data_IF_600782762208
#
_entry.id   IF_600782762208
#
_cell.length_a   1.000
_cell.length_b   1.000
_cell.length_c   1.000
_cell.angle_alpha   90.00
_cell.angle_beta   90.00
_cell.angle_gamma   90.00
#
_symmetry.space_group_name_H-M   'P 1'
#
loop_
_entity.id
_entity.type
_entity.pdbx_description
1 polymer ?
#
# COMPACT_ATOMS: atom_id res chain seq x y z
N UNK A 1 -6.54 25.96 -4.40
CA UNK A 1 -6.44 23.96 -4.20
C UNK A 1 -8.25 24.08 -2.90
N UNK A 2 -9.40 23.31 -3.25
CA UNK A 2 -10.28 23.05 -2.39
C UNK A 2 -10.51 21.55 -2.03
N UNK A 3 -10.71 21.75 -0.72
CA UNK A 3 -11.18 20.35 -0.47
C UNK A 3 -12.31 20.23 0.25
N UNK A 4 -12.88 18.80 -0.51
CA UNK A 4 -14.21 18.55 0.85
C UNK A 4 -14.33 17.52 1.03
N UNK A 5 -14.58 17.48 2.38
CA UNK A 5 -14.55 15.50 3.49
C UNK A 5 -15.81 15.44 3.50
N UNK A 6 -16.03 14.02 3.07
CA UNK A 6 -17.12 13.44 3.41
C UNK A 6 -16.47 11.83 3.85
N UNK A 7 -17.53 11.65 5.12
CA UNK A 7 -17.46 10.34 6.00
C UNK A 7 -18.58 9.22 5.52
N UNK A 8 -18.18 8.30 4.87
CA UNK A 8 -18.96 7.40 4.26
C UNK A 8 -19.03 6.02 5.23
N UNK A 9 -18.24 5.93 5.96
CA UNK A 9 -18.25 4.59 7.28
C UNK A 9 -17.49 5.65 8.47
N UNK A 10 -17.05 4.86 9.37
CA UNK A 10 -16.67 4.72 10.79
C UNK A 10 -15.67 4.88 10.38
N UNK A 11 -14.98 4.01 9.20
CA UNK A 11 -12.97 4.41 9.22
C UNK A 11 -12.77 4.41 7.90
N UNK A 12 -13.85 4.89 7.19
CA UNK A 12 -13.94 5.35 5.44
C UNK A 12 -14.28 7.01 5.20
N UNK A 13 -13.39 7.70 4.75
CA UNK A 13 -13.33 8.95 4.44
C UNK A 13 -13.55 9.42 2.38
N UNK A 14 -13.97 9.80 2.30
CA UNK A 14 -13.72 10.23 0.75
C UNK A 14 -13.59 11.77 1.00
N UNK A 15 -12.39 12.04 0.07
CA UNK A 15 -11.81 13.49 -0.05
C UNK A 15 -12.06 13.98 -1.53
N UNK A 16 -13.16 14.79 -1.68
CA UNK A 16 -12.84 15.37 -3.14
C UNK A 16 -11.87 17.40 -3.25
N UNK A 17 -10.97 16.42 -4.34
CA UNK A 17 -9.79 17.66 -3.89
C UNK A 17 -10.02 18.14 -5.19
N UNK A 18 -10.41 19.74 -5.73
CA UNK A 18 -10.14 20.46 -6.55
C UNK A 18 -9.05 21.57 -6.63
N UNK A 19 -8.19 20.98 -7.77
CA UNK A 19 -6.82 21.89 -8.16
C UNK A 19 -6.92 22.54 -9.19
N UNK A 20 -6.66 23.77 -8.86
CA UNK A 20 -6.77 24.50 -9.58
C UNK A 20 -6.29 24.86 -11.30
N UNK A 21 -6.75 25.28 -12.20
CA UNK A 21 -6.53 25.01 -13.84
C UNK A 21 -4.59 25.29 -14.13
N UNK A 22 -4.26 26.18 -13.49
CA UNK A 22 -2.75 26.66 -13.16
C UNK A 22 -1.92 25.83 -12.77
N UNK A 23 -2.01 25.14 -11.66
CA UNK A 23 -1.34 24.01 -10.85
C UNK A 23 -1.25 23.06 -11.61
N UNK A 24 -2.81 22.39 -12.33
CA UNK A 24 -2.66 21.17 -13.57
C UNK A 24 -2.34 21.59 -14.63
N UNK A 25 -2.32 22.71 -15.52
CA UNK A 25 -1.79 22.98 -16.47
C UNK A 25 0.11 23.06 -16.30
N UNK A 26 0.40 23.49 -14.97
CA UNK A 26 2.20 23.46 -15.03
C UNK A 26 2.01 21.65 -14.79
N UNK A 27 1.15 21.11 -14.09
CA UNK A 27 1.67 19.70 -14.40
C UNK A 27 1.77 18.91 -15.89
N UNK A 28 0.47 19.66 -16.27
CA UNK A 28 0.67 19.05 -18.03
C UNK A 28 2.34 19.39 -18.97
N UNK A 29 2.35 21.27 -18.62
CA UNK A 29 3.48 21.52 -18.89
C UNK A 29 5.23 20.31 -18.94
N UNK A 30 5.18 19.97 -17.27
CA UNK A 30 6.15 19.11 -16.70
C UNK A 30 5.19 17.12 -17.59
N UNK A 31 4.70 16.86 -17.83
CA UNK A 31 4.31 15.64 -18.42
C UNK A 31 4.93 16.09 -20.21
N UNK A 32 4.46 17.22 -21.11
CA UNK A 32 5.02 17.34 -22.23
C UNK A 32 6.60 17.53 -22.06
N UNK A 33 7.37 18.10 -21.21
CA UNK A 33 8.98 18.20 -21.31
C UNK A 33 9.57 16.60 -20.94
N UNK A 34 8.63 15.97 -20.02
CA UNK A 34 8.99 14.61 -19.93
C UNK A 34 9.11 13.96 -21.42
N UNK A 35 7.44 13.77 -22.12
CA UNK A 35 7.61 12.82 -23.37
C UNK A 35 7.43 13.79 -24.46
N UNK A 36 7.65 14.52 -24.74
CA UNK A 36 8.04 15.33 -25.78
C UNK A 36 9.14 14.66 -27.26
N UNK A 37 10.03 13.76 -26.49
CA UNK A 37 11.06 12.82 -26.95
C UNK A 37 10.24 12.10 -27.79
N UNK A 38 9.15 11.09 -27.39
CA UNK A 38 8.40 10.13 -27.60
C UNK A 38 7.73 10.29 -28.40
N UNK A 39 7.25 11.16 -28.83
CA UNK A 39 6.50 11.53 -30.01
C UNK A 39 6.38 11.86 -31.17
N UNK A 40 5.95 11.17 -32.36
CA UNK A 40 6.64 11.88 -33.61
C UNK A 40 5.61 12.40 -34.70
N UNK A 41 5.43 13.67 -34.79
CA UNK A 41 4.81 14.52 -35.41
C UNK A 41 4.83 14.82 -36.70
N UNK A 42 4.33 14.75 -37.95
CA UNK A 42 4.91 14.79 -39.42
C UNK A 42 5.42 16.56 -39.36
N UNK A 43 6.23 16.99 -40.16
CA UNK A 43 6.15 18.28 -40.27
C UNK A 43 7.57 18.66 -39.00
N UNK A 44 7.68 18.25 -38.09
CA UNK A 44 8.97 18.30 -36.70
C UNK A 44 9.91 17.59 -36.55
N UNK A 45 10.35 17.83 -35.99
CA UNK A 45 12.26 17.21 -35.80
C UNK A 45 11.92 16.63 -34.78
N UNK A 46 11.83 15.11 -34.35
CA UNK A 46 11.56 14.59 -32.82
C UNK A 46 11.94 14.84 -31.52
N UNK A 47 10.95 15.72 -30.67
CA UNK A 47 11.37 16.07 -29.55
C UNK A 47 11.35 17.71 -29.63
N UNK A 48 11.03 18.14 -30.72
CA UNK A 48 10.55 19.38 -31.16
C UNK A 48 9.59 20.34 -31.67
N UNK A 49 8.06 18.97 -31.49
CA UNK A 49 6.73 19.80 -31.69
C UNK A 49 6.34 20.14 -30.82
N UNK A 50 5.86 21.40 -30.72
CA UNK A 50 5.21 22.01 -29.56
C UNK A 50 3.94 21.12 -29.23
N UNK A 51 4.01 21.78 -27.63
CA UNK A 51 2.35 21.06 -27.15
C UNK A 51 1.49 20.77 -27.89
N UNK A 52 0.64 22.00 -28.02
CA UNK A 52 -0.64 22.34 -28.61
C UNK A 52 -0.76 21.32 -30.53
N UNK A 53 0.66 21.29 -30.94
CA UNK A 53 0.69 20.33 -32.32
C UNK A 53 0.44 19.02 -31.84
N UNK A 54 0.92 18.23 -30.67
CA UNK A 54 0.61 16.69 -30.21
C UNK A 54 0.05 16.62 -29.64
N UNK A 55 -1.36 17.98 -29.12
CA UNK A 55 -2.68 17.41 -28.70
C UNK A 55 -3.38 17.42 -29.78
N UNK A 56 -3.25 18.68 -30.94
CA UNK A 56 -3.50 18.26 -31.91
C UNK A 56 -4.17 16.83 -32.92
N UNK A 57 -3.19 16.47 -32.65
CA UNK A 57 -2.33 15.00 -33.46
C UNK A 57 -3.07 13.56 -32.71
N UNK A 58 -2.07 13.83 -31.46
CA UNK A 58 -2.61 12.43 -30.58
C UNK A 58 -3.87 12.77 -29.90
N UNK A 59 -4.00 13.42 -29.54
CA UNK A 59 -5.51 14.24 -28.24
C UNK A 59 -4.82 14.28 -27.30
N UNK A 60 -5.57 15.88 -26.88
CA UNK A 60 -4.76 16.29 -25.29
C UNK A 60 -4.68 15.65 -24.05
N UNK A 61 -5.54 14.12 -23.85
CA UNK A 61 -5.39 12.94 -23.37
C UNK A 61 -3.84 12.54 -23.14
N UNK A 62 -3.08 12.43 -23.78
CA UNK A 62 -1.94 12.14 -24.63
C UNK A 62 -1.26 12.43 -22.72
N UNK A 63 -1.22 13.55 -22.19
CA UNK A 63 -0.68 13.82 -21.29
C UNK A 63 -1.13 14.04 -19.91
N UNK A 64 -2.71 13.51 -19.90
CA UNK A 64 -3.10 13.51 -18.64
C UNK A 64 -2.71 12.29 -17.52
N UNK A 65 -2.30 11.06 -17.61
CA UNK A 65 -1.81 10.43 -17.02
C UNK A 65 -0.04 10.48 -16.38
N UNK A 66 0.24 11.62 -16.78
CA UNK A 66 1.67 11.87 -16.23
C UNK A 66 1.47 13.19 -15.63
N UNK A 67 0.64 13.99 -15.88
CA UNK A 67 -0.01 15.08 -15.26
C UNK A 67 -0.85 14.91 -13.81
N UNK A 68 -1.53 13.54 -13.99
CA UNK A 68 -2.00 13.26 -12.64
C UNK A 68 -1.51 12.51 -12.04
N UNK A 69 -0.55 11.69 -12.17
CA UNK A 69 0.90 11.00 -11.47
C UNK A 69 1.60 12.59 -10.78
N UNK A 70 1.93 13.22 -11.57
CA UNK A 70 2.56 14.56 -10.27
C UNK A 70 1.80 15.61 -9.51
N UNK A 71 0.00 15.22 -9.73
CA UNK A 71 -0.31 16.66 -9.14
C UNK A 71 -1.09 16.05 -8.35
N UNK A 72 -1.89 14.96 -8.15
CA UNK A 72 -3.10 14.43 -7.62
C UNK A 72 -2.36 13.82 -5.96
N UNK A 73 -0.85 13.01 -6.00
CA UNK A 73 -0.02 12.89 -4.94
C UNK A 73 0.47 14.03 -4.14
N UNK A 74 0.44 15.16 -4.61
CA UNK A 74 0.78 16.82 -4.09
C UNK A 74 -0.22 16.95 -3.20
N UNK A 75 -1.15 17.28 -4.49
CA UNK A 75 -2.60 18.08 -3.66
C UNK A 75 -3.15 16.65 -2.72
N UNK A 76 -3.00 15.58 -2.70
CA UNK A 76 -3.80 14.52 -1.67
C UNK A 76 -2.92 14.75 -0.55
N UNK A 77 -1.68 14.61 -0.47
CA UNK A 77 -0.88 15.24 0.74
C UNK A 77 -0.86 16.52 1.65
N UNK A 78 -1.08 17.66 1.12
CA UNK A 78 -1.81 18.50 1.55
C UNK A 78 -3.09 18.36 1.83
N UNK A 79 -4.07 17.77 1.21
CA UNK A 79 -5.45 17.88 1.62
C UNK A 79 -5.48 16.89 2.81
N UNK A 80 -4.58 15.92 3.33
CA UNK A 80 -4.12 15.25 4.51
C UNK A 80 -3.95 15.60 5.34
N UNK A 81 -2.33 16.91 5.25
CA UNK A 81 -2.26 17.62 6.28
C UNK A 81 -3.03 18.81 6.90
N UNK A 82 -3.83 19.69 6.07
CA UNK A 82 -4.98 20.68 6.09
C UNK A 82 -6.00 20.43 7.14
N UNK A 83 -6.19 18.99 6.89
CA UNK A 83 -7.68 18.72 8.00
C UNK A 83 -7.02 17.49 8.34
N UNK A 84 -5.53 17.27 9.06
CA UNK A 84 -5.64 16.29 10.18
C UNK A 84 -5.93 15.02 10.23
N UNK A 85 -5.56 14.54 8.85
CA UNK A 85 -5.77 13.10 8.43
C UNK A 85 -5.28 11.86 8.38
N UNK A 86 -5.88 10.75 9.38
CA UNK A 86 -4.44 10.17 9.26
C UNK A 86 -4.66 8.92 8.54
N UNK A 87 -4.12 8.61 7.15
CA UNK A 87 -4.57 7.58 6.56
C UNK A 87 -3.77 5.97 7.06
N UNK A 88 -4.43 4.92 6.70
CA UNK A 88 -3.91 3.48 7.01
C UNK A 88 -3.45 3.03 6.12
N UNK A 89 -3.99 3.27 4.97
CA UNK A 89 -3.98 2.79 3.75
C UNK A 89 -3.66 3.63 2.73
N UNK A 90 -3.46 3.56 1.48
CA UNK A 90 -3.32 3.74 0.28
C UNK A 90 -4.82 4.24 -0.54
N UNK A 91 -4.74 5.76 -0.91
CA UNK A 91 -6.49 5.83 -1.72
C UNK A 91 -6.61 5.45 -2.56
N UNK A 92 -8.04 5.05 -3.06
CA UNK A 92 -8.32 4.46 -4.15
C UNK A 92 -8.92 6.37 -4.74
N UNK A 93 -8.03 6.22 -6.01
CA UNK A 93 -8.53 7.66 -6.64
C UNK A 93 -9.20 7.72 -7.65
N UNK A 94 -10.03 8.17 -7.93
CA UNK A 94 -11.10 8.53 -8.82
C UNK A 94 -11.10 9.87 -9.59
N UNK A 95 -11.02 9.88 -10.86
CA UNK A 95 -11.22 11.52 -11.70
C UNK A 95 -12.58 11.90 -11.80
N UNK A 96 -12.75 12.66 -11.32
CA UNK A 96 -14.36 13.32 -11.81
C UNK A 96 -14.28 14.10 -13.10
N UNK A 97 -13.51 14.99 -12.81
CA UNK A 97 -13.22 16.39 -14.01
C UNK A 97 -11.81 16.25 -14.37
N UNK A 98 -11.36 16.59 -15.63
CA UNK A 98 -10.11 16.24 -16.32
C UNK A 98 -10.45 17.57 -17.85
N UNK A 99 -9.39 18.35 -18.15
CA UNK A 99 -9.21 19.12 -18.97
C UNK A 99 -8.01 20.34 -19.12
N UNK A 100 -7.82 20.17 -20.56
CA UNK A 100 -7.13 21.48 -20.85
C UNK A 100 -7.96 22.78 -20.18
N UNK A 101 -7.14 23.49 -19.79
CA UNK A 101 -7.48 25.14 -19.17
C UNK A 101 -8.77 25.01 -17.99
N UNK A 102 -9.29 23.77 -17.47
CA UNK A 102 -10.16 23.30 -16.47
C UNK A 102 -9.33 22.94 -15.34
N UNK A 103 -10.19 23.28 -14.43
CA UNK A 103 -9.96 22.90 -12.62
C UNK A 103 -9.86 20.87 -13.17
N UNK A 104 -9.10 20.14 -12.42
CA UNK A 104 -9.00 19.13 -12.29
C UNK A 104 -9.63 18.63 -10.32
N UNK A 105 -10.82 17.93 -10.79
CA UNK A 105 -11.54 17.24 -9.83
C UNK A 105 -11.30 16.20 -9.70
N UNK A 106 -11.22 15.45 -8.32
CA UNK A 106 -10.77 14.07 -8.36
C UNK A 106 -11.24 13.53 -7.11
N UNK A 107 -11.48 12.48 -6.60
CA UNK A 107 -11.57 12.25 -5.16
C UNK A 107 -10.87 11.14 -4.73
N UNK A 108 -10.65 10.81 -3.42
CA UNK A 108 -9.59 10.13 -2.93
C UNK A 108 -10.49 9.53 -1.93
N UNK A 109 -10.81 8.13 -2.15
CA UNK A 109 -11.24 7.39 -0.78
C UNK A 109 -9.86 6.79 -0.06
N UNK A 110 -10.43 7.14 1.07
CA UNK A 110 -9.32 6.69 2.05
C UNK A 110 -9.54 5.77 3.19
N UNK A 111 -8.72 4.59 4.30
CA UNK A 111 -9.58 4.47 5.06
C UNK A 111 -8.57 5.06 6.36
N UNK A 112 -9.18 5.69 7.42
CA UNK A 112 -8.65 6.19 8.56
C UNK A 112 -8.66 5.38 9.97
N UNK A 113 -8.05 5.66 10.96
CA UNK A 113 -7.84 5.54 11.94
C UNK A 113 -8.77 5.61 12.63
N UNK A 114 -9.53 4.80 13.41
CA UNK A 114 -11.12 5.21 13.89
C UNK A 114 -10.78 6.01 15.75
N UNK A 115 -11.63 6.85 16.01
CA UNK A 115 -11.39 7.40 17.20
C UNK A 115 -12.09 6.44 17.96
N UNK A 116 -10.83 6.58 19.65
CA UNK A 116 -11.44 5.61 20.37
C UNK A 116 -12.39 6.07 21.23
N UNK A 117 -13.56 6.41 22.17
CA UNK A 117 -14.11 6.14 23.27
C UNK A 117 -13.72 5.14 23.84
N UNK A 118 -13.52 5.42 25.35
CA UNK A 118 -12.94 5.25 26.27
C UNK A 118 -14.58 5.37 27.49
N UNK A 119 -14.66 3.50 27.44
CA UNK A 119 -15.26 2.71 28.10
C UNK A 119 -15.24 3.33 30.26
N UNK A 120 -16.01 2.64 30.82
CA UNK A 120 -15.81 2.57 32.03
C UNK A 120 -14.44 1.93 32.46
N UNK A 121 -13.49 2.73 32.53
CA UNK A 121 -12.08 2.13 32.86
C UNK A 121 -11.28 2.43 34.11
N UNK A 122 -12.43 2.92 35.41
CA UNK A 122 -12.21 3.10 36.88
C UNK A 122 -12.95 2.22 37.44
N UNK A 123 -12.44 1.40 38.58
CA UNK A 123 -12.93 0.52 39.26
C UNK A 123 -12.87 -0.76 38.55
N UNK A 124 -12.54 -0.99 37.58
CA UNK A 124 -12.84 -2.50 37.10
C UNK A 124 -11.82 -3.31 38.02
N UNK A 125 -12.88 -4.38 38.67
CA UNK A 125 -12.40 -5.30 39.82
C UNK A 125 -11.81 -6.26 38.82
N UNK A 126 -10.69 -7.11 39.13
CA UNK A 126 -10.33 -8.16 38.17
C UNK A 126 -9.88 -9.11 39.32
N UNK A 127 -10.06 -10.47 39.23
CA UNK A 127 -9.34 -11.48 40.38
C UNK A 127 -8.35 -11.73 39.98
N UNK A 128 -7.45 -11.79 41.00
CA UNK A 128 -5.61 -11.73 40.92
C UNK A 128 -5.46 -13.35 40.07
N UNK A 129 -5.08 -13.89 39.42
CA UNK A 129 -5.11 -14.78 39.25
C UNK A 129 -3.49 -14.95 39.66
N UNK A 130 -3.39 -16.50 40.94
CA UNK A 130 -2.61 -16.62 41.45
C UNK A 130 -2.02 -18.11 40.29
N UNK A 131 -0.89 -17.74 39.62
CA UNK A 131 -0.08 -19.36 39.34
C UNK A 131 1.10 -19.76 40.41
N UNK A 132 0.43 -20.75 40.44
CA UNK A 132 1.36 -22.15 41.01
C UNK A 132 2.13 -22.88 40.44
N UNK A 133 3.62 -22.51 40.47
CA UNK A 133 4.29 -23.16 39.63
C UNK A 133 4.51 -24.84 39.91
N UNK A 134 4.34 -26.19 38.98
CA UNK A 134 3.78 -26.82 40.00
C UNK A 134 5.09 -28.00 39.07
N UNK A 135 5.35 -29.29 39.94
CA UNK A 135 6.38 -29.98 39.53
C UNK A 135 6.46 -30.30 37.99
N UNK A 136 5.37 -30.21 37.14
CA UNK A 136 5.06 -30.56 35.85
C UNK A 136 5.47 -29.64 34.80
N UNK A 137 5.84 -28.48 35.60
CA UNK A 137 5.91 -27.41 34.35
C UNK A 137 7.62 -26.89 35.34
N UNK A 138 8.13 -27.41 36.12
CA UNK A 138 9.43 -27.45 35.97
C UNK A 138 10.53 -28.65 35.19
N UNK A 139 9.53 -29.71 35.51
CA UNK A 139 9.87 -30.84 34.42
C UNK A 139 10.30 -30.32 33.00
N UNK A 140 8.73 -29.90 32.62
CA UNK A 140 8.54 -29.41 31.31
C UNK A 140 10.04 -28.21 30.78
N UNK A 141 10.05 -27.43 31.23
CA UNK A 141 11.68 -26.55 31.61
C UNK A 141 12.69 -27.22 31.32
N UNK A 142 12.84 -27.75 32.29
CA UNK A 142 14.00 -29.20 32.68
C UNK A 142 14.05 -30.07 30.87
N UNK A 143 13.06 -30.29 30.33
CA UNK A 143 13.40 -30.92 29.09
C UNK A 143 13.19 -29.93 27.91
N UNK A 144 12.82 -28.81 27.52
CA UNK A 144 12.64 -27.39 26.78
C UNK A 144 14.66 -27.40 26.71
N UNK A 145 15.28 -27.22 27.97
CA UNK A 145 16.51 -26.83 28.28
C UNK A 145 17.29 -28.37 28.11
N UNK A 146 17.06 -29.78 27.67
CA UNK A 146 17.65 -30.69 27.26
C UNK A 146 17.33 -30.75 25.68
N UNK A 147 16.47 -30.54 25.10
CA UNK A 147 16.63 -30.61 23.74
C UNK A 147 17.33 -29.64 22.68
N UNK A 148 17.38 -27.78 24.18
CA UNK A 148 18.39 -26.84 23.47
C UNK A 148 19.96 -27.61 23.87
N UNK A 149 20.40 -27.74 24.55
CA UNK A 149 21.56 -29.06 24.26
C UNK A 149 21.65 -29.74 24.23
N UNK A 150 20.78 -30.56 23.55
CA UNK A 150 20.95 -31.66 22.66
C UNK A 150 22.02 -31.92 20.89
N UNK A 151 22.32 -32.82 20.76
CA UNK A 151 23.48 -32.90 19.77
C UNK A 151 23.20 -34.03 18.73
N UNK A 152 22.48 -33.49 17.29
CA UNK A 152 22.21 -34.47 16.90
C UNK A 152 23.45 -35.41 16.47
N UNK A 153 23.22 -37.03 16.53
CA UNK A 153 23.82 -37.78 16.23
C UNK A 153 23.64 -39.01 15.21
N UNK A 154 24.64 -38.97 13.90
CA UNK A 154 23.91 -39.84 13.09
C UNK A 154 24.01 -41.37 13.76
N UNK A 155 23.04 -42.06 13.12
CA UNK A 155 22.87 -43.57 13.72
C UNK A 155 22.81 -44.61 12.42
N UNK A 156 23.26 -45.18 12.08
CA UNK A 156 23.39 -46.03 10.10
C UNK A 156 23.37 -47.40 10.68
N UNK A 157 22.71 -48.25 12.25
CA UNK A 157 23.20 -49.57 12.68
C UNK A 157 21.25 -49.83 12.84
N UNK A 158 20.98 -48.89 12.80
CA UNK A 158 19.53 -49.30 13.09
C UNK A 158 18.07 -48.68 12.11
N UNK A 159 17.18 -49.32 12.11
CA UNK A 159 16.01 -48.46 11.04
C UNK A 159 15.37 -47.20 12.14
N UNK A 160 14.92 -47.01 11.13
CA UNK A 160 14.57 -45.69 12.06
C UNK A 160 13.00 -45.50 12.75
N UNK A 161 13.34 -44.78 13.76
CA UNK A 161 12.52 -44.94 14.98
C UNK A 161 11.57 -43.51 15.68
N UNK A 162 10.67 -43.47 15.85
CA UNK A 162 9.85 -42.18 16.42
C UNK A 162 10.90 -41.58 16.92
N UNK A 163 10.13 -39.91 16.79
CA UNK A 163 11.43 -38.96 17.15
C UNK A 163 12.79 -38.75 16.39
N UNK A 164 13.32 -39.81 15.98
CA UNK A 164 14.37 -39.98 14.74
C UNK A 164 14.17 -38.43 13.97
N UNK A 165 14.96 -37.70 13.70
CA UNK A 165 15.19 -36.37 12.70
C UNK A 165 16.09 -37.62 11.20
N UNK A 166 15.08 -37.96 10.18
CA UNK A 166 15.62 -38.38 9.03
C UNK A 166 15.89 -37.51 7.72
N UNK A 167 16.53 -37.61 7.24
CA UNK A 167 17.18 -37.13 5.48
C UNK A 167 16.79 -37.78 5.03
N UNK A 168 15.51 -37.44 3.90
CA UNK A 168 14.79 -38.32 3.07
C UNK A 168 14.90 -37.56 1.28
N UNK A 169 15.01 -38.28 0.73
CA UNK A 169 14.92 -37.49 -1.04
C UNK A 169 13.85 -38.28 -1.30
N UNK A 170 12.37 -37.56 -2.21
CA UNK A 170 11.51 -37.16 -2.55
C UNK A 170 11.79 -36.57 -4.14
N UNK A 171 11.14 -37.23 -4.93
CA UNK A 171 10.55 -37.01 -6.42
C UNK A 171 9.05 -36.94 -6.40
N UNK A 172 8.49 -36.05 -7.04
CA UNK A 172 6.69 -35.90 -6.99
C UNK A 172 6.48 -36.00 -8.58
N UNK A 173 5.55 -36.63 -8.86
CA UNK A 173 5.11 -36.76 -10.41
C UNK A 173 3.58 -36.24 -9.96
N UNK A 174 3.01 -35.47 -11.33
CA UNK A 174 1.75 -34.64 -11.73
C UNK A 174 1.73 -35.55 -12.86
N UNK A 175 0.75 -36.75 -13.11
CA UNK A 175 -0.03 -36.95 -14.15
C UNK A 175 2.05 -37.94 -15.04
N UNK A 176 2.37 -38.82 -13.79
CA UNK A 176 3.47 -38.89 -14.26
C UNK A 176 4.39 -38.43 -15.24
N UNK A 177 4.73 -37.16 -14.72
CA UNK A 177 5.40 -35.89 -15.36
C UNK A 177 6.21 -35.96 -14.42
N UNK A 178 7.72 -36.02 -13.79
CA UNK A 178 8.77 -35.35 -12.34
C UNK A 178 8.56 -33.83 -12.56
#
# INVERSE_FOLDING_TARGET
MNVKVQDIEKTVIQLEIEVDADTFEEGMKKSYLKNVKNFNVPGFRKGKAPRKIIERYYGEHVFYEDAINEVCPEAYDKAIEENDIHPVDRPEIDIIQIGGGQSLIFTAKVTVKPDVELGEYKGVEVEKVESEVTDEDVEKELEIAREKNARLVAVEDRPVKDGDTVNINFEGFIDGVP
#
